data_IF_580673692013
#
_entry.id   IF_580673692013
#
_cell.length_a   1.000
_cell.length_b   1.000
_cell.length_c   1.000
_cell.angle_alpha   90.00
_cell.angle_beta   90.00
_cell.angle_gamma   90.00
#
_symmetry.space_group_name_H-M   'P 1'
#
loop_
_entity.id
_entity.type
_entity.pdbx_description
1 polymer ?
#
# COMPACT_ATOMS: atom_id res chain seq x y z
N UNK A 1 21.81 22.16 -21.69
CA UNK A 1 21.76 21.12 -20.15
C UNK A 1 22.23 21.46 -19.45
N UNK A 2 21.66 22.07 -18.35
CA UNK A 2 22.28 22.90 -17.07
C UNK A 2 22.96 21.90 -16.09
N UNK A 3 24.46 22.47 -15.36
CA UNK A 3 24.96 21.38 -14.50
C UNK A 3 24.36 21.39 -13.29
N UNK A 4 23.42 22.64 -13.15
CA UNK A 4 22.91 22.67 -11.40
C UNK A 4 21.31 21.27 -11.68
N UNK A 5 20.97 20.68 -12.46
CA UNK A 5 19.83 19.45 -12.23
C UNK A 5 20.95 18.09 -11.60
N UNK A 6 22.13 18.14 -12.11
CA UNK A 6 22.58 16.62 -11.92
C UNK A 6 23.86 16.81 -10.55
N UNK A 7 23.81 18.03 -9.75
CA UNK A 7 24.41 18.05 -8.36
C UNK A 7 22.94 18.33 -7.25
N UNK A 8 21.81 18.44 -7.53
CA UNK A 8 20.67 18.60 -6.82
C UNK A 8 20.48 17.36 -6.48
N UNK A 9 20.08 16.31 -7.78
CA UNK A 9 19.95 14.65 -7.39
C UNK A 9 21.02 14.10 -6.69
N UNK A 10 22.20 14.99 -5.96
CA UNK A 10 23.40 14.07 -6.02
C UNK A 10 23.22 14.07 -4.42
N UNK A 11 22.15 15.54 -4.12
CA UNK A 11 22.38 15.75 -1.96
C UNK A 11 21.05 14.78 -1.59
N UNK A 12 20.24 14.15 -3.13
CA UNK A 12 19.04 13.49 -2.21
C UNK A 12 19.09 11.82 -2.31
N UNK A 13 20.67 11.98 -2.61
CA UNK A 13 20.70 10.11 -2.47
C UNK A 13 21.97 9.83 -1.15
N UNK A 14 22.41 10.82 -0.44
CA UNK A 14 24.22 10.99 0.57
C UNK A 14 23.76 11.04 1.53
N UNK A 15 22.77 10.86 2.47
CA UNK A 15 22.76 10.29 3.83
C UNK A 15 21.89 9.01 4.41
N UNK A 16 22.55 8.48 3.68
CA UNK A 16 21.83 6.81 4.47
C UNK A 16 22.52 6.00 5.49
N UNK A 17 21.73 5.41 6.16
CA UNK A 17 22.17 3.58 6.50
C UNK A 17 20.63 3.02 7.05
N UNK A 18 20.37 1.86 6.36
CA UNK A 18 19.40 1.01 7.16
C UNK A 18 18.36 1.14 5.74
N UNK A 19 18.29 -0.56 5.79
CA UNK A 19 17.46 -1.11 4.91
C UNK A 19 15.93 -1.67 5.37
N UNK A 20 14.86 -1.09 4.29
CA UNK A 20 13.70 -1.93 4.34
C UNK A 20 12.67 -0.99 3.77
N UNK A 21 11.50 -1.50 2.75
CA UNK A 21 9.86 -1.13 3.03
C UNK A 21 9.69 -0.12 2.35
N UNK A 22 8.75 -0.37 1.43
CA UNK A 22 8.13 0.85 1.17
C UNK A 22 6.30 0.91 1.69
N UNK A 23 5.85 2.29 2.74
CA UNK A 23 4.40 2.00 2.57
C UNK A 23 3.93 1.77 1.39
N UNK A 24 2.69 1.28 1.71
CA UNK A 24 1.15 1.63 0.52
C UNK A 24 1.10 2.88 -0.09
N UNK A 25 1.05 2.91 -1.06
CA UNK A 25 0.33 4.01 -1.95
C UNK A 25 -0.92 4.53 -1.32
N UNK A 26 -1.29 5.42 -1.11
CA UNK A 26 -2.28 5.96 0.22
C UNK A 26 -3.67 5.30 -0.85
N UNK A 27 -4.18 5.46 -2.05
CA UNK A 27 -5.24 5.20 -2.27
C UNK A 27 -5.23 3.70 -2.45
N UNK A 28 -4.70 2.72 -2.89
CA UNK A 28 -3.99 1.12 -2.96
C UNK A 28 -4.36 0.89 -1.13
N UNK A 29 -4.14 1.34 0.13
CA UNK A 29 -4.85 1.16 1.29
C UNK A 29 -6.45 0.60 0.88
N UNK A 30 -7.35 1.50 0.75
CA UNK A 30 -8.42 1.30 0.71
C UNK A 30 -8.58 0.14 -0.44
N UNK A 31 -7.48 -0.32 -1.65
CA UNK A 31 -8.35 -1.57 -2.57
C UNK A 31 -7.24 -3.11 -1.34
N UNK A 32 -7.22 -2.76 -0.26
CA UNK A 32 -6.62 -3.93 0.14
C UNK A 32 -4.72 -3.74 0.65
N UNK A 33 -4.13 -3.16 -0.45
CA UNK A 33 -2.48 -2.91 -0.08
C UNK A 33 -1.93 -2.61 1.22
N UNK A 34 -1.07 -3.48 2.00
CA UNK A 34 -0.28 -3.32 3.27
C UNK A 34 -0.04 -2.70 3.25
N UNK A 35 -0.39 -1.61 4.43
CA UNK A 35 -0.64 -0.14 4.57
C UNK A 35 0.41 0.35 5.98
N UNK A 36 1.25 -0.54 6.61
CA UNK A 36 1.96 -0.60 7.46
C UNK A 36 3.22 0.22 7.36
N UNK A 37 3.30 1.29 8.19
CA UNK A 37 4.93 2.53 7.99
C UNK A 37 5.57 1.91 7.99
N UNK A 38 6.75 2.36 7.09
CA UNK A 38 8.22 2.06 7.36
C UNK A 38 9.18 2.25 8.55
N UNK A 39 10.07 2.24 9.39
CA UNK A 39 10.89 2.71 10.38
C UNK A 39 11.77 2.83 10.34
N UNK A 40 12.89 2.16 9.01
CA UNK A 40 13.92 2.36 8.25
C UNK A 40 13.90 3.21 7.41
N UNK A 41 14.86 4.43 6.92
CA UNK A 41 15.15 4.58 5.78
C UNK A 41 15.04 3.79 4.47
N UNK A 42 13.83 4.76 3.77
CA UNK A 42 13.83 4.01 2.65
C UNK A 42 13.72 4.81 1.18
N UNK A 43 14.09 4.72 -0.10
CA UNK A 43 13.65 4.97 -1.03
C UNK A 43 13.35 3.96 -2.61
N UNK A 44 11.73 4.08 -2.59
CA UNK A 44 11.68 3.05 -3.14
C UNK A 44 10.50 3.60 -4.47
N UNK A 45 10.86 2.79 -5.48
CA UNK A 45 10.27 2.98 -7.05
C UNK A 45 9.01 1.58 -7.52
N UNK A 46 7.50 2.07 -7.40
CA UNK A 46 6.91 1.10 -7.94
C UNK A 46 6.48 1.29 -9.34
N UNK A 47 6.96 0.58 -10.14
CA UNK A 47 6.85 0.47 -11.50
C UNK A 47 5.59 -0.31 -11.99
N UNK A 48 4.72 -0.75 -11.54
CA UNK A 48 3.59 -1.42 -12.05
C UNK A 48 2.51 -0.83 -10.92
N UNK A 49 1.95 -0.19 -10.08
CA UNK A 49 0.92 -0.17 -9.21
C UNK A 49 -0.50 0.04 -10.33
N UNK A 50 -1.27 -1.42 -10.17
CA UNK A 50 -2.39 -1.61 -10.91
C UNK A 50 -3.58 -1.46 -9.31
N UNK A 51 -4.46 -0.85 -9.83
CA UNK A 51 -5.81 -0.63 -8.77
C UNK A 51 -6.81 -0.84 -9.52
N UNK A 52 -8.32 -1.57 -9.31
CA UNK A 52 -9.12 -1.59 -9.99
C UNK A 52 -10.49 -1.36 -9.66
N UNK A 53 -11.04 -0.51 -9.87
CA UNK A 53 -12.30 0.17 -9.51
C UNK A 53 -13.59 -0.38 -10.72
N UNK A 54 -14.88 -1.39 -9.91
CA UNK A 54 -15.66 -1.48 -11.01
C UNK A 54 -17.02 -0.76 -10.64
N UNK A 55 -18.22 -0.32 -11.58
CA UNK A 55 -19.53 0.22 -11.08
C UNK A 55 -20.13 -1.03 -10.43
N UNK A 56 -19.76 -2.16 -11.03
CA UNK A 56 -21.13 -2.96 -10.22
C UNK A 56 -20.36 -3.88 -9.18
N UNK A 57 -21.52 -4.28 -8.62
CA UNK A 57 -21.61 -5.46 -7.68
C UNK A 57 -21.69 -6.86 -8.70
N UNK A 58 -21.16 -8.27 -7.99
CA UNK A 58 -21.40 -9.71 -7.80
C UNK A 58 -22.88 -9.92 -8.54
N UNK A 59 -23.69 -8.86 -8.42
CA UNK A 59 -25.26 -9.46 -9.09
C UNK A 59 -25.25 -8.69 -10.69
N UNK A 60 -23.99 -8.25 -10.99
CA UNK A 60 -24.11 -6.95 -12.09
C UNK A 60 -24.81 -5.84 -11.85
N UNK A 61 -25.52 -5.26 -10.79
CA UNK A 61 -26.19 -3.96 -10.43
C UNK A 61 -24.86 -2.89 -9.99
N UNK A 62 -25.07 -1.71 -10.34
CA UNK A 62 -24.50 -0.88 -9.75
C UNK A 62 -24.99 -0.60 -8.35
N UNK A 63 -23.53 0.03 -7.50
CA UNK A 63 -23.65 0.18 -6.65
C UNK A 63 -23.65 1.56 -5.79
N UNK A 64 -23.31 2.38 -6.75
CA UNK A 64 -23.00 3.74 -6.63
C UNK A 64 -23.71 4.74 -8.15
N UNK A 65 -23.15 5.64 -7.45
CA UNK A 65 -23.80 6.91 -9.27
C UNK A 65 -22.15 6.63 -10.27
N UNK A 66 -21.45 6.27 -9.59
CA UNK A 66 -20.04 6.58 -10.82
C UNK A 66 -20.31 5.13 -11.39
N UNK A 67 -20.72 6.36 -12.61
CA UNK A 67 -21.12 5.34 -13.90
C UNK A 67 -19.63 5.07 -15.05
N UNK A 68 -18.67 4.83 -14.21
CA UNK A 68 -17.02 4.70 -14.84
C UNK A 68 -16.47 3.23 -14.11
N UNK A 69 -15.86 2.83 -14.93
CA UNK A 69 -14.87 1.49 -14.11
C UNK A 69 -13.42 2.30 -14.63
N UNK A 70 -12.62 2.09 -13.24
CA UNK A 70 -11.64 2.80 -13.44
C UNK A 70 -10.37 1.78 -12.68
N UNK A 71 -9.26 1.74 -13.73
CA UNK A 71 -8.41 0.79 -14.11
C UNK A 71 -6.54 2.13 -13.36
N UNK A 72 -6.29 2.28 -12.34
CA UNK A 72 -5.16 3.08 -11.82
C UNK A 72 -3.92 2.42 -12.30
N UNK A 73 -2.88 2.68 -13.31
CA UNK A 73 -2.18 2.25 -13.88
C UNK A 73 -0.81 2.79 -13.26
N UNK A 74 -0.72 3.15 -11.44
CA UNK A 74 0.32 4.62 -11.35
C UNK A 74 1.93 3.77 -11.13
N UNK A 75 2.59 5.08 -11.11
CA UNK A 75 4.32 4.70 -10.88
C UNK A 75 4.14 5.12 -9.45
N UNK A 76 5.03 5.16 -8.34
CA UNK A 76 5.37 6.25 -7.45
C UNK A 76 6.67 5.51 -6.78
N UNK A 77 6.95 7.09 -6.59
CA UNK A 77 8.24 7.09 -5.42
C UNK A 77 7.91 7.34 -4.20
N UNK A 78 8.53 6.50 -3.43
CA UNK A 78 7.94 6.87 -1.78
C UNK A 78 9.45 6.95 -1.23
N UNK A 79 9.43 8.01 -0.37
CA UNK A 79 10.85 7.93 0.58
C UNK A 79 10.21 8.07 2.13
N UNK A 80 10.92 7.43 2.91
CA UNK A 80 11.09 7.51 4.17
C UNK A 80 12.44 7.95 5.10
N UNK A 81 12.45 8.61 5.63
CA UNK A 81 12.89 8.94 6.84
C UNK A 81 13.30 9.29 8.43
N UNK A 82 13.97 8.87 9.16
CA UNK A 82 14.29 9.12 10.39
C UNK A 82 14.35 10.23 10.77
N UNK A 83 13.86 11.79 11.49
CA UNK A 83 13.99 12.69 11.64
C UNK A 83 14.91 12.98 12.51
N UNK A 84 16.25 13.48 12.16
CA UNK A 84 17.74 13.85 13.31
C UNK A 84 17.29 14.60 14.28
N UNK A 85 16.28 15.64 14.15
CA UNK A 85 15.95 16.73 15.21
C UNK A 85 14.77 16.18 16.31
N UNK A 86 14.05 14.94 16.21
CA UNK A 86 12.99 14.38 16.49
C UNK A 86 13.25 12.77 16.83
N UNK A 87 14.08 12.54 17.68
CA UNK A 87 14.42 10.90 17.72
C UNK A 87 13.21 9.67 17.93
N UNK A 88 12.82 8.64 17.09
CA UNK A 88 11.41 7.94 16.83
C UNK A 88 10.41 8.48 16.23
N UNK A 89 10.95 9.74 15.37
CA UNK A 89 10.07 9.91 14.55
C UNK A 89 10.67 9.97 13.03
N UNK A 90 9.84 9.86 12.22
CA UNK A 90 9.59 9.14 10.59
C UNK A 90 9.19 10.28 10.07
N UNK A 91 9.55 10.48 8.72
CA UNK A 91 8.65 11.38 8.10
C UNK A 91 8.62 9.97 6.44
N UNK A 92 7.13 10.11 5.81
CA UNK A 92 7.51 9.23 4.56
C UNK A 92 7.16 10.30 4.05
N UNK A 93 7.15 10.54 2.38
CA UNK A 93 6.36 11.50 1.60
C UNK A 93 6.51 10.35 0.18
N UNK A 94 5.03 10.00 -0.58
CA UNK A 94 5.07 9.62 -1.61
C UNK A 94 4.68 10.26 -2.48
N UNK A 95 4.85 10.11 -3.81
CA UNK A 95 4.51 10.85 -4.81
C UNK A 95 4.38 10.18 -5.98
N UNK A 96 3.54 10.12 -6.76
CA UNK A 96 2.96 9.29 -7.67
C UNK A 96 2.28 9.86 -8.95
N UNK A 97 1.45 8.81 -10.39
CA UNK A 97 0.60 9.12 -10.97
C UNK A 97 0.75 8.54 -12.22
N UNK A 98 0.12 8.27 -13.22
CA UNK A 98 -0.02 7.59 -14.41
C UNK A 98 -1.66 7.76 -15.08
N UNK A 99 -1.87 6.88 -16.14
CA UNK A 99 -2.92 6.76 -16.70
C UNK A 99 -3.63 5.83 -15.90
N UNK A 100 -5.07 6.62 -15.92
CA UNK A 100 -6.40 5.45 -15.15
C UNK A 100 -7.19 5.03 -16.32
N UNK A 101 -6.97 3.82 -17.23
CA UNK A 101 -7.39 3.15 -17.98
C UNK A 101 -7.37 1.51 -17.42
N UNK A 102 -8.53 0.85 -18.01
CA UNK A 102 -9.28 0.17 -17.46
C UNK A 102 -8.05 -1.98 -17.78
N UNK A 103 -7.35 -1.31 -18.95
CA UNK A 103 -6.73 -2.58 -20.00
C UNK A 103 -6.11 -3.35 -19.20
N UNK A 104 -4.90 -2.86 -18.50
CA UNK A 104 -4.44 -3.88 -17.73
C UNK A 104 -4.38 -4.82 -16.30
N UNK A 105 -5.51 -3.93 -15.64
CA UNK A 105 -5.68 -4.51 -14.73
C UNK A 105 -7.39 -5.37 -14.73
N UNK A 106 -8.06 -5.10 -15.77
CA UNK A 106 -8.86 -5.86 -16.74
C UNK A 106 -8.42 -7.50 -17.09
N UNK A 107 -6.94 -7.00 -17.75
CA UNK A 107 -6.53 -8.16 -18.38
C UNK A 107 -5.92 -9.36 -17.23
N UNK A 108 -5.64 -8.26 -16.37
CA UNK A 108 -4.98 -9.35 -14.76
C UNK A 108 -6.37 -10.15 -13.98
N UNK A 109 -7.45 -9.59 -14.03
CA UNK A 109 -8.53 -9.96 -13.07
C UNK A 109 -9.48 -10.66 -14.39
N UNK A 110 -9.53 -10.56 -14.82
CA UNK A 110 -11.06 -11.17 -15.83
C UNK A 110 -9.42 -12.48 -16.84
N UNK A 111 -8.80 -12.41 -17.38
CA UNK A 111 -7.94 -12.97 -17.83
C UNK A 111 -6.79 -14.26 -17.69
N UNK A 112 -6.48 -13.87 -16.49
CA UNK A 112 -5.73 -14.41 -15.53
C UNK A 112 -6.23 -14.77 -14.49
N UNK A 113 -6.76 -14.06 -13.49
CA UNK A 113 -7.67 -14.96 -12.30
C UNK A 113 -8.51 -15.45 -12.35
N UNK A 114 -9.73 -14.48 -13.06
CA UNK A 114 -11.57 -15.47 -13.29
C UNK A 114 -10.68 -16.55 -13.92
N UNK A 115 -10.17 -16.37 -15.28
CA UNK A 115 -9.89 -17.95 -16.00
C UNK A 115 -9.41 -18.61 -15.80
N UNK A 116 -8.27 -18.68 -14.47
CA UNK A 116 -7.69 -19.69 -13.79
C UNK A 116 -8.50 -20.57 -12.43
N UNK A 117 -9.84 -19.48 -12.21
CA UNK A 117 -10.28 -20.16 -10.78
C UNK A 117 -12.02 -20.11 -11.30
N UNK A 118 -12.19 -20.28 -12.74
CA UNK A 118 -13.34 -20.17 -13.50
C UNK A 118 -14.15 -19.95 -12.48
N UNK A 119 -14.08 -18.35 -12.54
CA UNK A 119 -15.27 -17.60 -12.56
C UNK A 119 -15.66 -16.95 -13.76
N UNK A 120 -17.20 -15.94 -13.64
CA UNK A 120 -17.69 -15.70 -14.83
C UNK A 120 -16.71 -14.01 -15.15
N UNK A 121 -16.45 -13.28 -15.88
CA UNK A 121 -15.78 -12.03 -15.82
C UNK A 121 -17.04 -10.81 -15.39
N UNK A 122 -16.13 -9.83 -14.94
CA UNK A 122 -16.70 -8.45 -14.42
C UNK A 122 -17.07 -7.75 -15.31
N UNK A 123 -18.65 -7.58 -15.64
CA UNK A 123 -18.56 -6.55 -16.80
C UNK A 123 -18.06 -4.81 -16.45
N UNK A 124 -17.65 -4.58 -17.47
CA UNK A 124 -17.33 -2.75 -17.51
C UNK A 124 -18.47 -2.11 -18.70
N UNK A 125 -18.79 -1.19 -17.86
CA UNK A 125 -19.52 -0.27 -18.50
C UNK A 125 -18.58 1.00 -19.53
N UNK A 126 -19.09 2.16 -18.98
CA UNK A 126 -18.09 3.30 -19.46
C UNK A 126 -16.79 3.48 -18.62
N UNK A 127 -15.65 3.99 -19.28
CA UNK A 127 -14.25 3.41 -18.63
C UNK A 127 -14.08 4.93 -18.62
N UNK A 128 -12.94 5.41 -17.28
CA UNK A 128 -12.66 6.56 -17.37
C UNK A 128 -11.13 6.74 -17.90
N UNK A 129 -11.00 7.33 -18.53
CA UNK A 129 -9.65 7.80 -19.33
C UNK A 129 -9.27 9.33 -18.80
N UNK A 130 -7.79 9.29 -17.78
CA UNK A 130 -7.33 10.75 -17.57
C UNK A 130 -6.14 10.02 -17.19
N UNK A 131 -5.38 10.85 -16.86
CA UNK A 131 -3.96 10.91 -16.26
C UNK A 131 -4.12 11.53 -15.00
N UNK A 132 -4.02 10.74 -13.73
CA UNK A 132 -4.51 10.97 -12.21
C UNK A 132 -2.71 11.02 -11.62
N UNK A 133 -2.89 11.87 -10.69
CA UNK A 133 -1.63 11.60 -9.68
C UNK A 133 -2.38 11.57 -8.29
N UNK A 134 -1.20 11.29 -7.67
CA UNK A 134 -1.56 11.27 -6.03
C UNK A 134 -0.22 11.84 -4.99
N UNK A 135 0.04 12.38 -3.88
CA UNK A 135 0.51 12.81 -3.29
C UNK A 135 0.67 12.11 -1.59
N UNK A 136 1.39 11.92 -0.74
CA UNK A 136 1.04 11.98 0.78
C UNK A 136 2.06 12.32 1.44
N UNK A 137 2.28 12.45 2.59
CA UNK A 137 2.96 12.16 3.62
C UNK A 137 2.64 11.74 4.79
N UNK A 138 3.52 11.19 5.83
CA UNK A 138 2.95 10.93 7.03
C UNK A 138 4.09 11.18 7.49
N UNK A 139 3.62 11.58 9.33
CA UNK A 139 4.61 11.62 10.36
C UNK A 139 4.24 10.36 11.37
N UNK A 140 5.17 9.65 11.93
CA UNK A 140 5.05 8.49 12.48
C UNK A 140 6.09 8.08 13.77
N UNK A 141 5.44 8.14 14.65
CA UNK A 141 6.75 8.16 16.19
C UNK A 141 6.37 6.51 16.20
N UNK A 142 7.85 6.14 16.18
CA UNK A 142 8.30 4.29 16.92
C UNK A 142 8.50 4.93 18.16
N UNK A 143 8.16 3.54 18.86
CA UNK A 143 8.62 3.06 20.28
C UNK A 143 8.69 2.05 20.19
N UNK A 144 9.58 1.51 22.02
CA UNK A 144 9.53 -0.01 22.44
C UNK A 144 8.63 -0.15 23.61
N UNK A 145 7.84 -1.23 23.72
CA UNK A 145 6.98 -1.89 24.15
C UNK A 145 7.10 -3.14 24.51
N UNK A 146 7.51 -3.31 26.30
CA UNK A 146 7.19 -4.85 26.67
C UNK A 146 9.07 -5.53 25.84
N UNK A 147 9.95 -4.34 25.96
CA UNK A 147 11.24 -5.25 25.75
C UNK A 147 11.41 -5.22 24.56
N UNK A 148 10.36 -5.19 23.43
CA UNK A 148 10.50 -5.27 21.67
C UNK A 148 11.28 -3.47 21.28
N UNK A 149 11.89 -4.33 20.00
CA UNK A 149 13.18 -3.08 19.67
C UNK A 149 11.83 -2.41 18.84
N UNK A 150 11.82 -1.07 18.94
CA UNK A 150 10.78 0.00 18.36
C UNK A 150 9.61 -0.22 17.19
N UNK A 151 8.96 -1.92 18.10
CA UNK A 151 8.05 -2.15 17.07
C UNK A 151 6.53 -1.83 17.01
N UNK A 152 6.32 -0.64 17.82
CA UNK A 152 5.26 0.15 18.08
C UNK A 152 5.25 1.22 17.55
N UNK A 153 3.97 1.86 16.91
CA UNK A 153 3.65 3.41 16.05
C UNK A 153 2.68 3.93 16.29
N UNK A 154 2.89 4.77 16.28
CA UNK A 154 1.87 5.77 16.16
C UNK A 154 1.48 7.01 15.62
N UNK A 155 0.84 7.74 14.65
CA UNK A 155 1.13 8.37 13.62
C UNK A 155 0.20 9.38 12.83
N UNK A 156 0.52 10.32 11.91
CA UNK A 156 -0.28 10.67 11.42
C UNK A 156 -0.31 11.45 10.16
N UNK A 157 -1.43 11.30 8.88
CA UNK A 157 -1.09 11.89 7.42
C UNK A 157 -1.94 11.97 7.05
N UNK A 158 -1.82 12.31 5.69
CA UNK A 158 -2.78 13.27 4.70
C UNK A 158 -2.08 12.63 3.03
N UNK A 159 -3.08 11.92 2.25
CA UNK A 159 -3.73 11.91 1.50
C UNK A 159 -4.24 12.58 0.36
N UNK A 160 -3.73 12.64 -1.02
CA UNK A 160 -4.32 13.56 -1.99
C UNK A 160 -3.93 13.46 -3.02
N UNK A 161 -4.50 13.84 -4.24
CA UNK A 161 -4.53 14.06 -5.45
C UNK A 161 -5.48 14.33 -6.24
N UNK A 162 -5.82 13.95 -7.47
CA UNK A 162 -6.86 13.65 -8.48
C UNK A 162 -7.95 13.02 -8.52
N UNK A 163 -7.91 11.81 -7.47
CA UNK A 163 -9.01 10.70 -7.00
C UNK A 163 -9.63 11.46 -5.67
N UNK A 164 -9.28 11.56 -4.66
CA UNK A 164 -9.63 12.17 -3.66
C UNK A 164 -8.68 12.68 -2.35
N UNK A 165 -9.01 13.46 -1.37
CA UNK A 165 -8.20 13.64 -0.40
C UNK A 165 -8.67 13.12 1.26
N UNK A 166 -7.75 12.88 1.96
CA UNK A 166 -8.20 12.08 3.16
C UNK A 166 -6.60 12.48 3.92
N UNK A 167 -7.37 13.82 4.86
CA UNK A 167 -6.70 13.30 6.80
C UNK A 167 -6.34 12.11 7.27
N UNK A 168 -5.77 11.06 7.93
CA UNK A 168 -5.77 10.22 9.08
C UNK A 168 -4.95 10.10 9.95
N UNK A 169 -5.48 9.30 11.36
CA UNK A 169 -4.08 9.08 12.11
C UNK A 169 -4.50 7.77 11.72
N UNK A 170 -3.21 6.81 12.44
CA UNK A 170 -2.95 5.48 12.63
C UNK A 170 -1.63 5.09 13.68
N UNK A 171 -1.97 3.55 14.14
CA UNK A 171 -1.39 3.19 15.34
C UNK A 171 -1.22 2.09 14.80
N UNK A 172 -0.67 1.32 15.57
CA UNK A 172 -0.05 -0.15 15.60
C UNK A 172 1.41 -1.06 15.64
N UNK A 173 1.42 -1.74 15.37
CA UNK A 173 2.77 -3.05 15.95
C UNK A 173 3.61 -3.16 14.40
N UNK A 174 4.50 -3.48 13.93
CA UNK A 174 5.05 -4.26 12.82
C UNK A 174 6.02 -4.86 13.36
N UNK A 175 6.01 -6.17 12.90
CA UNK A 175 7.19 -6.94 12.72
C UNK A 175 7.28 -7.42 14.19
N UNK A 176 6.24 -7.51 15.01
CA UNK A 176 6.60 -7.76 16.26
C UNK A 176 7.06 -9.54 16.31
N UNK A 177 8.26 -9.45 17.08
CA UNK A 177 8.94 -10.90 17.27
C UNK A 177 7.80 -11.66 18.30
N UNK A 178 6.33 -11.96 18.50
CA UNK A 178 5.62 -12.33 19.63
C UNK A 178 6.54 -13.81 20.45
N UNK A 179 6.87 -14.61 18.79
CA UNK A 179 7.52 -15.67 19.61
C UNK A 179 8.66 -15.76 19.27
N UNK A 180 9.50 -15.06 19.96
CA UNK A 180 11.10 -14.71 19.97
C UNK A 180 11.92 -15.84 21.01
N UNK A 181 10.93 -16.18 22.34
CA UNK A 181 11.04 -17.07 23.21
C UNK A 181 11.27 -18.97 22.66
N UNK A 182 10.63 -18.91 21.28
CA UNK A 182 10.44 -20.66 20.42
C UNK A 182 11.80 -20.63 19.41
N UNK A 183 12.77 -20.93 20.04
CA UNK A 183 13.62 -21.68 18.94
C UNK A 183 13.27 -21.88 17.56
N UNK A 184 13.85 -21.56 16.23
CA UNK A 184 12.56 -22.00 15.01
C UNK A 184 11.72 -21.19 14.55
N UNK A 185 11.31 -20.33 15.24
CA UNK A 185 9.91 -20.03 15.20
C UNK A 185 10.33 -18.26 15.61
N UNK A 186 11.06 -17.78 16.31
CA UNK A 186 10.83 -16.85 16.73
C UNK A 186 12.16 -16.13 15.97
N UNK A 187 12.71 -16.67 15.13
CA UNK A 187 13.96 -16.33 13.81
C UNK A 187 13.04 -15.91 12.57
N UNK A 188 11.94 -16.61 12.36
CA UNK A 188 11.42 -16.10 10.84
C UNK A 188 9.58 -16.11 10.86
N UNK A 189 9.22 -15.85 12.57
CA UNK A 189 8.08 -15.24 12.19
C UNK A 189 7.59 -14.13 12.78
N UNK A 190 7.01 -13.22 12.23
CA UNK A 190 6.33 -11.63 12.81
C UNK A 190 4.89 -11.45 12.27
N UNK A 191 4.79 -10.85 13.41
CA UNK A 191 3.62 -10.72 13.60
C UNK A 191 2.97 -8.87 13.62
N UNK A 192 2.01 -8.47 12.50
CA UNK A 192 2.10 -6.64 12.37
C UNK A 192 0.72 -6.33 13.08
N UNK A 193 0.17 -5.35 13.00
CA UNK A 193 -1.25 -5.03 13.42
C UNK A 193 -1.57 -3.31 13.04
N UNK A 194 -2.30 -2.98 12.35
CA UNK A 194 -2.69 -1.82 12.28
C UNK A 194 -4.03 -1.12 12.02
N UNK A 195 -4.54 -0.24 12.60
CA UNK A 195 -5.54 0.58 12.75
C UNK A 195 -5.22 1.91 12.09
N UNK A 196 -6.46 2.68 11.42
CA UNK A 196 -6.02 3.96 10.92
C UNK A 196 -8.11 4.20 10.69
N UNK A 197 -7.63 5.16 11.05
CA UNK A 197 -8.77 6.33 10.94
C UNK A 197 -8.63 7.47 10.08
N UNK A 198 -9.44 8.22 9.30
CA UNK A 198 -9.27 9.01 8.38
C UNK A 198 -10.57 9.73 7.82
N UNK A 199 -10.82 11.02 7.36
CA UNK A 199 -11.60 11.62 6.66
C UNK A 199 -11.84 11.84 5.23
N UNK A 200 -12.49 10.89 4.47
CA UNK A 200 -12.18 11.50 3.12
C UNK A 200 -12.78 12.51 2.56
N UNK A 201 -12.50 12.95 1.35
CA UNK A 201 -12.99 14.43 0.70
C UNK A 201 -12.93 14.25 -0.83
N UNK A 202 -13.94 14.57 -1.73
CA UNK A 202 -14.26 14.30 -2.43
C UNK A 202 -13.14 14.83 -3.44
N UNK A 203 -12.39 14.13 -4.46
CA UNK A 203 -11.25 14.51 -5.47
C UNK A 203 -12.28 15.05 -7.08
N UNK A 204 -11.26 15.45 -8.02
CA UNK A 204 -11.78 15.37 -9.22
C UNK A 204 -12.59 14.22 -9.99
N UNK A 205 -12.12 12.73 -9.83
CA UNK A 205 -12.47 11.85 -9.87
C UNK A 205 -13.51 11.19 -8.96
N UNK A 206 -13.03 10.97 -7.71
CA UNK A 206 -14.55 10.60 -6.83
C UNK A 206 -14.72 11.90 -6.43
N UNK A 207 -16.30 12.04 -6.71
CA UNK A 207 -17.53 13.06 -5.80
C UNK A 207 -18.03 12.85 -4.98
N UNK A 208 -17.74 11.37 -4.77
CA UNK A 208 -18.84 10.68 -3.76
C UNK A 208 -17.51 10.20 -2.98
N UNK A 209 -17.58 10.21 -1.95
CA UNK A 209 -16.78 9.27 -0.97
C UNK A 209 -17.33 9.48 0.47
N UNK A 210 -17.10 8.45 0.95
CA UNK A 210 -17.34 7.93 2.53
C UNK A 210 -17.50 9.42 3.43
N UNK A 211 -18.17 9.66 4.24
CA UNK A 211 -18.03 11.02 5.27
C UNK A 211 -16.69 10.80 6.39
N UNK A 212 -16.20 9.53 6.48
CA UNK A 212 -15.44 8.90 7.36
C UNK A 212 -14.95 7.73 6.90
N UNK A 213 -13.79 7.22 7.09
CA UNK A 213 -13.22 6.04 7.03
C UNK A 213 -12.12 5.12 8.37
N UNK A 214 -12.47 3.89 8.29
CA UNK A 214 -11.83 3.30 9.26
C UNK A 214 -11.56 1.94 9.02
N UNK A 215 -10.04 1.59 8.98
CA UNK A 215 -9.15 0.41 8.26
C UNK A 215 -8.64 -0.49 9.61
N UNK A 216 -8.71 -1.82 9.79
CA UNK A 216 -7.98 -2.68 10.83
C UNK A 216 -7.45 -3.38 9.66
N UNK A 217 -5.71 -3.42 9.89
CA UNK A 217 -5.16 -4.42 9.09
C UNK A 217 -4.31 -5.52 9.80
N UNK A 218 -4.09 -7.28 10.03
CA UNK A 218 -3.42 -7.80 10.86
C UNK A 218 -2.52 -8.37 9.50
N UNK A 219 -1.20 -8.66 10.13
CA UNK A 219 -0.27 -9.57 8.74
C UNK A 219 0.47 -10.77 9.68
N UNK A 220 0.84 -11.59 9.17
CA UNK A 220 1.88 -12.93 9.60
C UNK A 220 2.61 -12.82 8.84
N UNK A 221 4.04 -12.54 8.34
CA UNK A 221 4.98 -12.52 7.61
C UNK A 221 6.41 -13.92 8.48
N UNK A 222 6.65 -14.63 7.04
CA UNK A 222 7.28 -15.21 7.27
C UNK A 222 8.90 -15.06 6.71
N UNK A 223 9.90 -14.81 7.09
CA UNK A 223 11.11 -14.01 6.70
C UNK A 223 12.60 -14.34 7.44
N UNK A 224 13.46 -13.66 6.89
CA UNK A 224 15.05 -14.33 7.67
C UNK A 224 15.57 -12.93 8.26
N UNK A 225 14.70 -12.77 9.02
CA UNK A 225 14.28 -11.70 10.00
C UNK A 225 15.90 -10.95 11.10
N UNK A 226 16.05 -12.22 11.33
CA UNK A 226 17.87 -12.02 12.44
C UNK A 226 19.05 -11.91 11.75
N UNK A 227 18.77 -12.12 9.86
CA UNK A 227 20.04 -12.24 9.71
C UNK A 227 19.78 -11.45 8.12
N UNK A 228 18.31 -10.52 8.04
CA UNK A 228 17.89 -9.54 7.22
C UNK A 228 19.53 -8.50 6.65
N UNK A 229 20.20 -8.11 8.25
CA UNK A 229 21.37 -7.11 7.22
C UNK A 229 22.19 -7.86 6.73
N UNK A 230 22.71 -9.38 7.61
CA UNK A 230 24.23 -10.00 7.31
C UNK A 230 23.87 -11.07 5.31
N UNK A 231 22.71 -11.19 4.82
CA UNK A 231 22.01 -11.69 4.36
C UNK A 231 21.25 -11.50 3.31
N UNK A 232 20.90 -11.76 1.55
CA UNK A 232 20.09 -11.33 1.32
C UNK A 232 18.87 -11.50 1.61
N UNK A 233 17.91 -10.25 2.35
CA UNK A 233 16.73 -10.24 2.66
C UNK A 233 15.65 -10.96 1.78
N UNK A 234 14.66 -11.64 2.23
CA UNK A 234 13.86 -12.57 2.05
C UNK A 234 11.99 -12.50 3.30
N UNK A 235 11.14 -12.39 2.78
CA UNK A 235 10.10 -12.34 2.94
C UNK A 235 8.61 -12.53 2.44
N UNK A 236 7.88 -13.62 2.95
CA UNK A 236 6.40 -13.43 2.39
C UNK A 236 5.56 -13.23 3.42
N UNK A 237 4.59 -12.23 3.08
CA UNK A 237 3.68 -11.63 4.16
C UNK A 237 2.55 -11.74 3.23
N UNK A 238 1.47 -12.42 4.49
CA UNK A 238 0.02 -12.45 4.41
C UNK A 238 -0.99 -11.37 5.28
N UNK A 239 -1.94 -10.64 5.01
CA UNK A 239 -2.28 -9.60 5.19
C UNK A 239 -3.65 -9.85 5.25
N UNK A 240 -4.47 -9.38 6.21
CA UNK A 240 -6.24 -9.35 6.14
C UNK A 240 -6.53 -8.25 6.44
N UNK A 241 -7.47 -7.49 5.83
CA UNK A 241 -7.98 -5.68 5.81
C UNK A 241 -9.12 -5.85 5.89
N UNK A 242 -10.11 -5.41 7.03
CA UNK A 242 -11.16 -4.28 6.86
C UNK A 242 -11.21 -2.89 7.05
N UNK A 243 -12.08 -2.96 5.60
CA UNK A 243 -12.32 -1.41 5.40
C UNK A 243 -13.59 -1.01 5.74
N UNK A 244 -13.78 0.47 6.16
CA UNK A 244 -15.15 0.80 5.81
C UNK A 244 -15.62 1.03 4.71
N UNK A 245 -14.65 1.36 3.94
CA UNK A 245 -14.80 1.87 2.40
C UNK A 245 -14.95 3.12 2.07
N UNK A 246 -14.26 3.64 0.78
CA UNK A 246 -14.23 4.94 0.57
C UNK A 246 -15.17 5.33 -0.32
N UNK A 247 -16.03 4.31 -0.60
CA UNK A 247 -17.36 4.41 -1.82
C UNK A 247 -18.03 4.41 -0.71
N UNK A 248 -19.37 5.27 -1.15
CA UNK A 248 -21.01 5.16 -0.63
C UNK A 248 -21.87 4.19 -1.96
N UNK A 249 -22.71 3.47 -1.22
CA UNK A 249 -24.09 3.03 -2.15
C UNK A 249 -25.16 4.50 -2.29
N UNK A 250 -26.08 4.07 -3.11
CA UNK A 250 -26.70 5.25 -3.42
C UNK A 250 -27.68 5.45 -2.08
N UNK A 251 -28.01 4.96 -1.23
CA UNK A 251 -28.36 5.46 0.20
C UNK A 251 -27.62 6.54 1.20
N UNK A 252 -26.29 6.48 0.59
CA UNK A 252 -24.84 7.08 1.49
C UNK A 252 -24.18 6.41 2.22
N UNK A 253 -24.69 5.14 2.56
CA UNK A 253 -24.19 3.90 3.33
C UNK A 253 -22.44 3.81 2.49
N UNK A 254 -21.33 3.47 3.91
CA UNK A 254 -19.95 3.07 3.33
C UNK A 254 -20.32 1.66 3.16
N UNK A 255 -19.41 0.99 2.05
CA UNK A 255 -19.16 0.02 1.60
C UNK A 255 -17.80 -0.50 2.24
N UNK A 256 -18.22 -1.60 3.24
CA UNK A 256 -17.66 -2.13 3.99
C UNK A 256 -16.79 -3.45 2.95
N UNK A 257 -15.33 -3.13 3.56
CA UNK A 257 -14.61 -4.06 2.14
C UNK A 257 -13.48 -5.01 3.23
N UNK A 258 -13.13 -6.03 2.49
CA UNK A 258 -12.51 -7.15 3.24
C UNK A 258 -11.31 -7.69 2.11
N UNK A 259 -10.39 -7.30 2.62
CA UNK A 259 -9.12 -8.04 1.46
C UNK A 259 -8.29 -9.41 2.16
N UNK A 260 -7.90 -9.65 1.53
CA UNK A 260 -6.33 -10.89 1.32
C UNK A 260 -5.35 -10.16 0.36
N UNK A 261 -4.32 -10.12 1.56
CA UNK A 261 -3.07 -9.75 0.59
C UNK A 261 -2.10 -10.44 0.66
N UNK A 262 -0.80 -10.61 -0.18
CA UNK A 262 0.07 -11.41 -0.01
C UNK A 262 0.98 -10.33 -1.18
N UNK A 263 2.35 -10.18 0.25
CA UNK A 263 3.91 -9.90 -0.62
C UNK A 263 4.48 -10.56 -0.48
N UNK A 264 5.07 -10.97 -1.44
CA UNK A 264 6.98 -11.74 -1.47
C UNK A 264 7.41 -10.70 -1.84
N UNK A 265 8.98 -10.48 -0.65
CA UNK A 265 10.38 -9.90 -0.94
C UNK A 265 11.27 -10.81 -1.26
N UNK A 266 11.82 -10.20 -2.01
CA UNK A 266 13.80 -10.62 -2.23
C UNK A 266 14.05 -9.22 -2.90
N UNK A 267 15.83 -9.21 -1.88
CA UNK A 267 16.86 -8.98 -2.15
C UNK A 267 16.14 -7.36 -2.15
N UNK A 268 16.31 -6.68 -3.11
CA UNK A 268 15.59 -5.25 -3.87
C UNK A 268 14.56 -5.13 -4.06
N UNK A 269 13.63 -6.47 -4.40
CA UNK A 269 11.98 -6.35 -5.18
C UNK A 269 11.32 -7.00 -4.41
N UNK A 270 10.29 -6.74 -4.32
CA UNK A 270 8.77 -6.97 -3.52
C UNK A 270 7.55 -6.83 -4.87
N UNK A 271 7.31 -7.70 -4.55
CA UNK A 271 5.62 -8.13 -5.49
C UNK A 271 4.51 -8.54 -5.01
N UNK A 272 3.43 -7.51 -4.92
CA UNK A 272 2.42 -7.73 -3.43
C UNK A 272 1.04 -7.72 -4.81
N UNK A 273 0.78 -8.37 -4.24
CA UNK A 273 -1.01 -8.44 -4.97
C UNK A 273 -2.36 -8.81 -3.79
N UNK A 274 -3.45 -8.21 -3.90
CA UNK A 274 -4.24 -8.21 -3.12
C UNK A 274 -5.87 -8.07 -3.91
N UNK A 275 -6.68 -9.01 -3.15
CA UNK A 275 -7.88 -9.41 -3.75
C UNK A 275 -9.29 -9.20 -2.43
N UNK A 276 -10.16 -9.00 -2.22
CA UNK A 276 -11.73 -8.79 -1.80
C UNK A 276 -12.27 -10.18 -1.30
N UNK A 277 -11.53 -11.20 -1.80
CA UNK A 277 -12.12 -12.61 -1.66
C UNK A 277 -13.04 -12.77 -0.08
N UNK A 278 -12.48 -12.37 0.82
CA UNK A 278 -13.39 -12.38 1.87
C UNK A 278 -15.28 -12.39 2.04
N UNK A 279 -15.46 -11.12 1.17
CA UNK A 279 -16.65 -10.65 1.16
C UNK A 279 -17.61 -11.46 0.53
N UNK A 280 -16.70 -12.71 -0.43
CA UNK A 280 -17.73 -13.57 -1.01
C UNK A 280 -18.52 -12.72 -2.59
N UNK A 281 -17.85 -11.55 -2.69
CA UNK A 281 -19.05 -10.94 -3.70
C UNK A 281 -18.37 -11.02 -4.85
N UNK A 282 -17.85 -12.17 -5.65
CA UNK A 282 -16.88 -12.57 -6.80
C UNK A 282 -18.35 -12.11 -7.78
N UNK A 283 -18.58 -11.10 -8.38
CA UNK A 283 -18.31 -9.94 -9.87
C UNK A 283 -17.99 -8.95 -9.70
N UNK A 284 -17.16 -8.49 -8.82
CA UNK A 284 -16.12 -7.45 -8.69
C UNK A 284 -16.50 -5.94 -7.90
N UNK A 285 -15.29 -5.11 -7.33
CA UNK A 285 -14.33 -5.12 -7.42
C UNK A 285 -13.29 -5.80 -6.22
N UNK A 286 -12.19 -6.18 -5.88
CA UNK A 286 -10.76 -5.62 -6.30
C UNK A 286 -9.82 -6.66 -6.81
N UNK A 287 -9.04 -6.20 -7.38
CA UNK A 287 -7.94 -7.09 -8.06
C UNK A 287 -6.84 -5.79 -8.00
N UNK A 288 -5.90 -6.39 -7.44
CA UNK A 288 -4.71 -4.92 -7.57
C UNK A 288 -2.98 -5.76 -7.34
N UNK A 289 -2.22 -5.24 -7.78
CA UNK A 289 -0.81 -5.79 -7.68
C UNK A 289 0.09 -4.79 -7.65
N UNK A 290 1.39 -4.49 -7.24
CA UNK A 290 1.97 -4.01 -7.24
C UNK A 290 3.58 -4.44 -7.11
N UNK A 291 4.68 -4.08 -8.21
CA UNK A 291 5.97 -3.98 -8.13
C UNK A 291 6.83 -3.03 -7.89
N UNK A 292 7.55 -3.38 -6.45
CA UNK A 292 8.41 -2.23 -6.02
C UNK A 292 9.85 -2.66 -5.79
N UNK A 293 10.43 -1.65 -6.37
CA UNK A 293 11.71 -1.50 -6.06
C UNK A 293 12.30 -0.50 -5.25
N UNK A 294 13.52 -1.04 -4.47
CA UNK A 294 14.12 -0.83 -3.71
C UNK A 294 15.95 0.16 -4.22
N UNK A 295 15.35 1.42 -3.99
CA UNK A 295 16.51 1.70 -4.81
C UNK A 295 17.52 1.73 -4.02
N UNK A 296 17.28 2.10 -2.81
CA UNK A 296 18.36 2.52 -1.65
C UNK A 296 19.12 1.23 -1.32
N UNK A 297 18.58 -0.12 -1.31
CA UNK A 297 18.82 -1.23 -1.66
C UNK A 297 20.11 -1.42 -2.63
N UNK A 298 19.73 -0.94 -3.65
CA UNK A 298 20.23 -1.25 -4.94
C UNK A 298 21.33 -0.46 -5.14
N UNK A 299 21.96 0.48 -4.55
CA UNK A 299 22.96 2.05 -4.87
C UNK A 299 23.36 1.00 -3.82
N UNK A 300 23.45 0.65 -2.36
CA UNK A 300 23.81 0.26 -1.02
C UNK A 300 24.52 -0.79 -1.79
N UNK A 301 24.45 -2.07 -2.30
CA UNK A 301 25.26 -3.19 -3.00
C UNK A 301 25.76 -3.00 -3.87
N UNK A 302 25.83 -2.20 -5.04
CA UNK A 302 26.38 -2.28 -5.96
C UNK A 302 27.77 -0.86 -6.41
N UNK A 303 27.43 0.15 -5.41
CA UNK A 303 28.14 1.10 -5.19
C UNK A 303 28.89 1.58 -3.86
N UNK A 304 28.77 0.50 -2.93
CA UNK A 304 29.27 0.69 -1.90
C UNK A 304 30.11 -0.63 -1.88
#
# INVERSE_FOLDING_TARGET
>A
MDRRWIFSLVIAVCAIPGLALAEAPPHSVHWGAIAFPDHDPTLTLSAALLDRFTEFDGEGRRYNDMRETMGLNFFTLSWTKPLAQLPGWNLNLTAGGGPTRDGPSRFLQNDVVHRFRGLTEVPVGNKREANDFMLSGSLTRWFSLLGSNDAFFAGLGGAGGSLYYEPYVQAGFRRLALFAPVPLLGDYLRVSALARYGRPFSGAAFRQVAPQSYMAQGSVGLGNYRHWADSTPWEIELAITVDSGLFVDHQGDALEERFVSVAVRYSAFTFETWNDLINQKDYGPTFGARLTLDLLYMYERWFK
#
